data_IF_419861988166
#
_entry.id   IF_419861988166
#
_cell.length_a   1.000
_cell.length_b   1.000
_cell.length_c   1.000
_cell.angle_alpha   90.00
_cell.angle_beta   90.00
_cell.angle_gamma   90.00
#
_symmetry.space_group_name_H-M   'P 1'
#
loop_
_entity.id
_entity.type
_entity.pdbx_description
1 polymer ?
#
# COMPACT_ATOMS: atom_id res chain seq x y z
N UNK A 1 -15.59 21.24 -18.22
CA UNK A 1 -14.43 21.96 -17.41
C UNK A 1 -13.73 21.89 -16.15
N UNK A 2 -12.76 20.98 -16.31
CA UNK A 2 -12.20 19.78 -15.06
C UNK A 2 -11.24 20.70 -14.63
N UNK A 3 -10.86 20.85 -13.26
CA UNK A 3 -9.92 22.29 -12.66
C UNK A 3 -8.65 21.15 -12.98
N UNK A 4 -7.83 21.84 -13.55
CA UNK A 4 -6.24 21.48 -13.66
C UNK A 4 -5.55 21.47 -12.05
N UNK A 5 -6.48 22.28 -11.26
CA UNK A 5 -5.13 22.01 -9.94
C UNK A 5 -5.15 20.40 -9.06
N UNK A 6 -6.65 19.54 -9.51
CA UNK A 6 -6.39 19.10 -8.82
C UNK A 6 -5.47 17.41 -9.24
N UNK A 7 -4.84 17.22 -10.21
CA UNK A 7 -3.77 16.23 -10.75
C UNK A 7 -2.84 16.57 -10.42
N UNK A 8 -1.87 18.17 -9.75
CA UNK A 8 -0.94 18.36 -9.76
C UNK A 8 -0.45 18.63 -8.04
N UNK A 9 -1.47 18.03 -7.20
CA UNK A 9 -0.93 17.84 -5.72
C UNK A 9 -0.74 16.81 -5.31
N UNK A 10 -1.40 15.65 -6.49
CA UNK A 10 -1.26 14.26 -5.83
C UNK A 10 -0.23 13.96 -6.49
N UNK A 11 0.65 14.36 -7.86
CA UNK A 11 1.33 13.73 -7.71
C UNK A 11 2.67 14.57 -6.99
N UNK A 12 2.75 16.04 -6.35
CA UNK A 12 3.63 16.33 -5.40
C UNK A 12 3.99 15.71 -4.08
N UNK A 13 3.20 14.46 -3.96
CA UNK A 13 3.24 13.67 -2.77
C UNK A 13 3.74 12.55 -3.16
N UNK A 14 3.59 11.89 -4.75
CA UNK A 14 4.17 10.90 -5.08
C UNK A 14 5.81 10.39 -4.06
N UNK A 15 6.32 9.31 -3.66
CA UNK A 15 7.54 8.75 -3.67
C UNK A 15 8.24 8.15 -4.33
N UNK A 16 6.63 7.26 -4.90
CA UNK A 16 7.23 6.08 -5.94
C UNK A 16 5.75 4.81 -6.35
N UNK A 17 6.35 4.29 -7.45
CA UNK A 17 5.18 3.51 -8.04
C UNK A 17 5.55 2.25 -7.82
N UNK A 18 4.61 1.64 -7.40
CA UNK A 18 4.68 -0.30 -7.87
C UNK A 18 3.67 -0.33 -9.41
N UNK A 19 3.88 -0.66 -9.84
CA UNK A 19 3.53 -1.16 -11.48
C UNK A 19 3.17 -2.96 -11.02
N UNK A 20 2.17 -3.47 -11.65
CA UNK A 20 2.30 -4.78 -12.09
C UNK A 20 1.89 -5.34 -13.33
N UNK A 21 3.51 -6.22 -13.25
CA UNK A 21 4.14 -6.60 -14.20
C UNK A 21 3.10 -7.55 -15.72
N UNK A 22 2.18 -7.97 -14.88
CA UNK A 22 1.39 -8.68 -15.70
C UNK A 22 0.00 -7.63 -16.36
N UNK A 23 -0.37 -6.72 -15.67
CA UNK A 23 -1.28 -5.45 -15.93
C UNK A 23 -0.72 -4.37 -16.03
N UNK A 24 -0.11 -3.35 -16.58
CA UNK A 24 0.61 -2.29 -16.06
C UNK A 24 -0.35 -0.93 -16.00
N UNK A 25 -1.47 -1.16 -16.42
CA UNK A 25 -2.66 -0.36 -15.91
C UNK A 25 -3.11 -0.31 -14.71
N UNK A 26 -2.47 -1.13 -13.25
CA UNK A 26 -2.66 -1.06 -12.40
C UNK A 26 -1.70 -1.09 -11.52
N UNK A 27 -1.28 0.32 -11.51
CA UNK A 27 -0.67 1.25 -11.05
C UNK A 27 -0.82 1.31 -9.28
N UNK A 28 0.20 1.15 -8.58
CA UNK A 28 -0.38 2.17 -6.53
C UNK A 28 0.96 2.93 -6.11
N UNK A 29 0.12 4.16 -6.19
CA UNK A 29 1.36 5.30 -5.50
C UNK A 29 1.64 5.15 -4.43
N UNK A 30 3.00 5.49 -4.30
CA UNK A 30 3.02 5.68 -2.64
C UNK A 30 3.49 7.08 -2.52
N UNK A 31 2.66 7.63 -1.67
CA UNK A 31 2.03 9.29 -1.35
C UNK A 31 2.54 9.14 0.10
N UNK A 32 3.25 10.34 0.69
CA UNK A 32 3.81 10.77 1.65
C UNK A 32 2.50 12.01 2.65
N UNK A 33 1.71 11.12 3.94
CA UNK A 33 0.71 11.68 4.28
C UNK A 33 1.26 12.53 5.40
N UNK A 34 1.65 13.66 5.53
CA UNK A 34 2.08 14.77 6.51
C UNK A 34 1.21 15.12 7.69
N UNK A 35 0.51 14.54 7.70
CA UNK A 35 -0.53 14.46 8.87
C UNK A 35 -0.50 13.49 9.43
N UNK A 36 -0.62 12.32 9.20
CA UNK A 36 -0.77 11.19 9.73
C UNK A 36 1.04 10.50 10.20
N UNK A 37 2.02 11.12 9.60
CA UNK A 37 3.47 10.98 9.43
C UNK A 37 3.92 9.41 9.31
N UNK A 38 2.67 9.11 7.90
CA UNK A 38 3.17 7.89 7.25
C UNK A 38 2.77 7.91 5.86
N UNK A 39 3.22 6.70 5.65
CA UNK A 39 3.28 6.50 4.10
C UNK A 39 1.81 5.58 3.54
N UNK A 40 1.46 6.32 2.26
CA UNK A 40 -0.35 5.43 2.08
C UNK A 40 -0.20 5.17 0.41
N UNK A 41 -0.52 4.08 0.16
CA UNK A 41 -0.66 3.34 -1.02
C UNK A 41 -2.09 4.42 -1.60
N UNK A 42 -1.52 4.67 -2.92
CA UNK A 42 -3.13 5.11 -3.69
C UNK A 42 -3.03 4.09 -5.08
N UNK A 43 -4.55 3.37 -4.88
CA UNK A 43 -4.71 2.89 -6.39
C UNK A 43 -5.35 1.37 -5.59
N UNK A 44 -4.87 0.65 -4.82
CA UNK A 44 -5.55 -0.23 -4.41
C UNK A 44 -7.40 -0.62 -3.98
N UNK A 45 -7.37 0.44 -3.91
CA UNK A 45 -8.98 0.22 -3.76
C UNK A 45 -9.62 0.96 -5.09
N UNK A 46 -8.94 2.01 -5.98
CA UNK A 46 -9.66 1.89 -7.34
C UNK A 46 -9.21 0.58 -8.12
N UNK A 47 -8.18 -0.52 -8.17
CA UNK A 47 -8.00 -1.76 -8.77
C UNK A 47 -8.61 -2.68 -8.31
N UNK A 48 -8.94 -2.85 -6.69
CA UNK A 48 -8.99 -3.91 -6.59
C UNK A 48 -10.15 -4.27 -5.39
N UNK A 49 -10.47 -2.65 -5.25
CA UNK A 49 -11.62 -2.75 -4.41
C UNK A 49 -11.50 -3.03 -2.69
N UNK A 50 -10.16 -3.18 -2.30
CA UNK A 50 -9.85 -3.50 -0.99
C UNK A 50 -9.09 -1.97 -0.45
N UNK A 51 -8.83 -1.83 1.09
CA UNK A 51 -8.33 -1.08 1.73
C UNK A 51 -7.17 -0.40 1.48
N UNK A 52 -6.33 1.01 1.12
CA UNK A 52 -5.34 1.05 1.02
C UNK A 52 -4.71 1.31 1.86
N UNK A 53 -3.34 0.50 2.33
CA UNK A 53 -2.22 0.21 3.32
C UNK A 53 -1.68 1.70 3.77
N UNK A 54 -1.79 1.66 4.95
CA UNK A 54 -0.68 2.63 5.67
C UNK A 54 0.39 2.09 6.45
N UNK A 55 1.36 3.06 6.26
CA UNK A 55 2.68 2.38 7.05
C UNK A 55 3.07 3.92 7.48
N UNK A 56 3.35 3.75 9.10
CA UNK A 56 4.16 4.95 9.71
C UNK A 56 5.57 5.11 9.49
N UNK A 57 5.40 6.21 9.46
CA UNK A 57 6.62 6.58 8.44
C UNK A 57 8.22 6.06 9.83
N UNK A 58 8.45 6.02 10.56
CA UNK A 58 9.51 5.09 11.74
C UNK A 58 9.52 3.76 10.86
N UNK A 59 8.29 3.32 10.49
CA UNK A 59 8.61 1.94 9.89
C UNK A 59 9.69 2.00 8.67
N UNK A 60 9.58 2.56 7.57
CA UNK A 60 9.88 3.19 6.21
C UNK A 60 11.07 3.66 6.37
N UNK A 61 11.63 4.05 7.70
CA UNK A 61 13.03 5.17 7.94
C UNK A 61 13.72 3.64 8.44
N UNK A 62 13.13 2.98 9.66
CA UNK A 62 14.11 1.76 10.23
C UNK A 62 14.59 0.93 8.54
N UNK A 63 13.97 0.51 7.54
CA UNK A 63 13.91 -0.19 7.17
C UNK A 63 13.08 -0.56 5.50
N UNK A 64 13.60 0.58 4.64
CA UNK A 64 12.92 1.71 2.96
C UNK A 64 12.79 -0.29 2.45
N UNK A 65 13.56 -1.00 2.10
CA UNK A 65 13.84 -2.10 1.19
C UNK A 65 12.82 -2.93 1.39
N UNK A 66 12.95 -3.30 2.86
CA UNK A 66 11.67 -4.22 3.58
C UNK A 66 10.66 -4.05 3.36
N UNK A 67 10.29 -2.94 4.10
CA UNK A 67 8.99 -2.08 3.96
C UNK A 67 8.53 -2.27 2.10
N UNK A 68 9.37 -1.86 1.12
CA UNK A 68 8.95 -2.01 -0.08
C UNK A 68 8.43 -3.41 -1.03
N UNK A 69 9.24 -4.23 0.01
CA UNK A 69 9.56 -5.56 -0.33
C UNK A 69 8.09 -6.48 -0.33
N UNK A 70 7.42 -5.77 1.49
CA UNK A 70 6.78 -6.07 2.01
C UNK A 70 5.07 -5.77 1.08
N UNK A 71 5.02 -4.51 0.59
CA UNK A 71 4.09 -3.79 -0.01
C UNK A 71 4.12 -4.68 -1.24
N UNK A 72 4.87 -4.87 -1.83
CA UNK A 72 5.12 -5.35 -3.48
C UNK A 72 4.54 -7.03 -3.15
N UNK A 73 4.43 -7.56 -2.27
CA UNK A 73 4.10 -9.11 -1.98
C UNK A 73 2.82 -8.91 -1.97
N UNK A 74 2.24 -7.83 -0.98
CA UNK A 74 1.16 -7.93 -0.87
C UNK A 74 0.22 -7.47 -1.89
N UNK A 75 0.67 -6.53 -2.68
CA UNK A 75 -0.02 -6.09 -4.03
C UNK A 75 -0.05 -6.83 -4.78
N UNK A 76 1.02 -8.33 -5.21
CA UNK A 76 1.01 -9.40 -6.22
C UNK A 76 -0.04 -10.39 -5.44
N UNK A 77 -0.35 -10.52 -4.13
CA UNK A 77 -1.23 -11.46 -3.73
C UNK A 77 -2.32 -11.01 -4.32
N UNK A 78 -3.25 -9.36 -4.12
CA UNK A 78 -4.45 -8.86 -4.53
C UNK A 78 -4.52 -9.33 -5.97
N UNK A 79 -3.34 -8.90 -7.07
CA UNK A 79 -3.89 -8.90 -8.13
C UNK A 79 -4.07 -10.58 -8.39
N UNK A 80 -3.30 -10.92 -7.90
CA UNK A 80 -3.22 -12.91 -8.08
C UNK A 80 -4.96 -13.41 -7.64
N UNK A 81 -5.24 -12.83 -6.61
CA UNK A 81 -6.96 -12.77 -6.13
C UNK A 81 -7.72 -12.38 -7.00
N UNK A 82 -7.76 -11.32 -7.15
CA UNK A 82 -8.73 -10.41 -8.55
C UNK A 82 -8.31 -10.91 -9.69
N UNK A 83 -6.96 -11.67 -10.28
CA UNK A 83 -7.42 -12.44 -11.42
C UNK A 83 -8.31 -13.72 -11.21
N UNK A 84 -8.35 -14.72 -9.94
CA UNK A 84 -9.25 -15.76 -9.92
C UNK A 84 -10.47 -15.47 -9.68
N UNK A 85 -11.38 -14.14 -9.61
CA UNK A 85 -12.25 -14.05 -9.17
C UNK A 85 -12.32 -14.54 -7.20
N UNK A 86 -11.51 -14.36 -7.13
CA UNK A 86 -11.34 -14.55 -5.21
C UNK A 86 -11.47 -13.52 -4.64
N UNK A 87 -11.56 -13.21 -3.29
CA UNK A 87 -11.25 -12.60 -1.73
C UNK A 87 -10.26 -12.90 -1.80
N UNK A 88 -9.56 -11.28 -1.61
CA UNK A 88 -8.58 -11.08 -0.96
C UNK A 88 -8.84 -10.94 0.65
N UNK A 89 -7.89 -11.70 1.88
CA UNK A 89 -7.78 -11.41 3.11
C UNK A 89 -6.71 -10.99 3.82
N UNK A 90 -6.56 -9.98 4.31
CA UNK A 90 -5.02 -9.51 4.99
C UNK A 90 -4.71 -10.33 6.09
N UNK A 91 -3.59 -10.91 5.76
CA UNK A 91 -3.37 -12.06 6.97
C UNK A 91 -2.98 -11.52 8.51
N UNK A 92 -3.55 -11.63 9.22
CA UNK A 92 -3.60 -11.22 10.60
C UNK A 92 -2.25 -11.19 11.03
N UNK A 93 -1.37 -11.96 10.73
CA UNK A 93 0.16 -12.01 11.29
C UNK A 93 0.88 -12.42 9.88
N UNK A 94 2.04 -11.58 9.91
CA UNK A 94 3.19 -12.64 9.08
C UNK A 94 4.37 -12.38 9.38
N UNK A 95 5.47 -13.29 9.09
CA UNK A 95 6.66 -12.85 8.90
C UNK A 95 7.80 -12.75 7.99
N UNK A 96 8.46 -11.94 8.01
CA UNK A 96 9.91 -11.50 6.84
C UNK A 96 10.89 -11.33 7.88
N UNK A 97 12.03 -11.64 7.27
CA UNK A 97 13.43 -11.01 8.05
C UNK A 97 13.61 -11.40 9.55
N UNK A 98 12.77 -12.74 9.89
CA UNK A 98 12.67 -12.70 11.50
C UNK A 98 11.85 -11.96 12.33
N UNK A 99 11.46 -10.77 11.61
CA UNK A 99 10.61 -9.88 12.24
C UNK A 99 8.95 -10.08 11.89
N UNK A 100 8.25 -10.00 12.86
CA UNK A 100 6.51 -10.51 13.06
C UNK A 100 5.98 -8.99 12.62
N UNK A 101 5.04 -9.31 11.82
CA UNK A 101 3.87 -7.84 11.07
C UNK A 101 3.01 -8.08 11.39
N UNK A 102 1.60 -7.33 11.25
CA UNK A 102 0.61 -7.41 11.31
C UNK A 102 -0.35 -6.36 10.66
N UNK A 103 -1.21 -6.31 9.71
CA UNK A 103 -2.07 -5.97 9.46
C UNK A 103 -3.53 -5.54 10.11
N UNK A 104 -3.51 -4.08 10.73
CA UNK A 104 -4.62 -3.81 11.74
C UNK A 104 -5.80 -3.08 11.28
N UNK A 105 -6.90 -3.43 10.48
CA UNK A 105 -7.78 -1.90 10.64
C UNK A 105 -7.75 -0.27 11.09
N UNK A 106 -7.36 0.44 10.79
CA UNK A 106 -7.04 1.83 10.98
C UNK A 106 -8.35 2.85 10.27
N UNK A 107 -9.64 3.34 10.45
CA UNK A 107 -10.70 3.79 9.56
C UNK A 107 -10.34 3.04 8.80
N UNK A 108 -9.77 3.97 7.43
CA UNK A 108 -10.16 3.83 5.99
C UNK A 108 -8.78 2.97 5.62
N UNK A 109 -7.91 2.70 6.33
CA UNK A 109 -7.00 1.95 6.06
C UNK A 109 -6.39 0.97 6.59
N UNK A 110 -5.75 -0.27 6.33
CA UNK A 110 -5.14 -1.33 6.86
C UNK A 110 -3.71 -0.62 7.11
N UNK A 111 -3.75 -0.65 8.19
CA UNK A 111 -2.00 -0.27 9.22
C UNK A 111 -1.24 -1.39 8.93
N UNK A 112 -0.37 -1.34 8.40
CA UNK A 112 1.33 -2.01 9.36
C UNK A 112 1.63 -1.79 10.62
N UNK A 113 1.92 -2.76 10.72
CA UNK A 113 2.54 -2.73 12.33
C UNK A 113 3.40 -3.57 12.61
N UNK A 114 4.62 -3.28 14.41
CA UNK A 114 4.86 -4.76 14.33
C UNK A 114 4.21 -5.63 15.47
N UNK A 115 4.09 -7.07 14.96
CA UNK A 115 3.16 -7.81 15.85
C UNK A 115 3.85 -7.44 17.28
N UNK A 116 3.87 -7.25 18.47
CA UNK A 116 4.01 -7.60 19.88
C UNK A 116 3.85 -8.70 20.56
#
# INVERSE_FOLDING_TARGET
MTDPAVDQQDEENTIGTIKNERNPSQNVDIKYLRQENAFVTSGIHAHFLEKEILIPAQMVMADFDLVGAIISVVLEKISVASEKDGLFDYSPAFEVLDKKYIFQEDRDYMKLSFAS
#
